data_IF_102135605302
#
_entry.id   IF_102135605302
#
_cell.length_a   1.000
_cell.length_b   1.000
_cell.length_c   1.000
_cell.angle_alpha   90.00
_cell.angle_beta   90.00
_cell.angle_gamma   90.00
#
_symmetry.space_group_name_H-M   'P 1'
#
loop_
_entity.id
_entity.type
_entity.pdbx_description
1 polymer ?
#
# COMPACT_ATOMS: atom_id res chain seq x y z
N UNK A 1 15.65 -9.32 7.09
CA UNK A 1 15.43 -9.37 5.76
C UNK A 1 15.09 -8.43 5.57
N UNK A 2 15.10 -7.97 4.06
CA UNK A 2 15.27 -6.55 3.83
C UNK A 2 13.93 -6.71 2.73
N UNK A 3 13.08 -5.61 3.27
CA UNK A 3 11.50 -5.82 2.43
C UNK A 3 11.84 -5.16 0.76
N UNK A 4 10.67 -5.79 0.09
CA UNK A 4 11.35 -5.40 -1.31
C UNK A 4 9.93 -4.61 -1.59
N UNK A 5 10.06 -4.01 -2.25
CA UNK A 5 8.81 -3.06 -2.99
C UNK A 5 8.83 -2.92 -4.69
N UNK A 6 7.62 -2.83 -4.69
CA UNK A 6 7.27 -3.11 -6.60
C UNK A 6 7.09 -1.62 -6.68
N UNK A 7 7.32 -0.49 -7.40
CA UNK A 7 6.80 0.23 -8.08
C UNK A 7 6.66 0.45 -9.37
N UNK A 8 5.55 0.60 -10.14
CA UNK A 8 4.48 0.80 -11.36
C UNK A 8 4.90 1.94 -11.88
N UNK A 9 5.94 3.00 -11.86
CA UNK A 9 6.25 3.79 -12.50
C UNK A 9 7.77 4.07 -12.66
N UNK A 10 8.39 4.62 -14.13
CA UNK A 10 9.64 4.62 -14.57
C UNK A 10 9.82 5.99 -14.70
N UNK A 11 8.93 7.04 -14.28
CA UNK A 11 9.42 8.50 -14.65
C UNK A 11 10.52 8.98 -13.23
N UNK A 12 10.98 10.08 -14.00
CA UNK A 12 11.92 10.63 -13.05
C UNK A 12 11.21 11.78 -12.34
N UNK A 13 10.00 12.28 -12.07
CA UNK A 13 9.07 12.65 -11.62
C UNK A 13 8.86 12.05 -9.82
N UNK A 14 8.36 10.67 -10.39
CA UNK A 14 7.85 9.85 -9.24
C UNK A 14 8.47 8.55 -8.65
N UNK A 15 8.57 7.45 -9.96
CA UNK A 15 9.06 6.04 -10.11
C UNK A 15 10.71 6.09 -9.28
N UNK A 16 11.77 7.03 -10.13
CA UNK A 16 12.49 6.96 -10.05
C UNK A 16 13.25 7.77 -8.52
N UNK A 17 12.46 9.07 -8.33
CA UNK A 17 12.71 9.70 -7.24
C UNK A 17 12.14 9.01 -5.92
N UNK A 18 11.16 8.17 -6.11
CA UNK A 18 11.06 7.58 -4.75
C UNK A 18 11.83 5.96 -4.72
N UNK A 19 12.19 5.47 -5.76
CA UNK A 19 12.98 4.51 -6.15
C UNK A 19 14.71 4.67 -4.70
N UNK A 20 15.04 5.89 -4.96
CA UNK A 20 15.95 6.64 -4.45
C UNK A 20 15.64 6.43 -2.80
N UNK A 21 14.61 7.09 -2.72
CA UNK A 21 14.30 7.53 -1.18
C UNK A 21 14.07 6.11 -0.45
N UNK A 22 13.15 4.84 -0.61
CA UNK A 22 13.37 3.78 -0.36
C UNK A 22 14.41 2.94 -0.26
N UNK A 23 15.59 3.33 -1.32
CA UNK A 23 16.80 2.15 -1.26
C UNK A 23 17.38 3.10 -0.13
N UNK A 24 17.62 4.62 -0.09
CA UNK A 24 18.03 5.32 0.99
C UNK A 24 17.60 4.82 2.68
N UNK A 25 16.16 4.12 3.01
CA UNK A 25 15.45 3.82 3.78
C UNK A 25 16.15 2.11 3.89
N UNK A 26 17.12 1.02 2.91
CA UNK A 26 17.47 0.23 3.38
C UNK A 26 16.74 -1.26 2.74
N UNK A 27 15.57 -0.37 1.32
CA UNK A 27 14.53 -1.37 1.09
C UNK A 27 14.94 -1.42 -0.03
N UNK A 28 14.72 -3.17 -0.92
CA UNK A 28 15.01 -3.22 -2.06
C UNK A 28 13.91 -2.70 -3.11
N UNK A 29 14.57 -2.23 -4.02
CA UNK A 29 13.13 -1.78 -4.76
C UNK A 29 13.51 -2.10 -6.49
N UNK A 30 12.42 -2.78 -7.20
CA UNK A 30 12.10 -2.78 -8.16
C UNK A 30 10.98 -1.60 -9.06
N UNK A 31 11.71 -0.94 -10.16
CA UNK A 31 10.66 -0.45 -11.05
C UNK A 31 10.11 -0.88 -12.23
N UNK A 32 8.87 -0.80 -12.74
CA UNK A 32 8.57 -1.38 -13.70
C UNK A 32 7.39 -0.43 -14.41
N UNK A 33 7.25 -0.78 -15.60
CA UNK A 33 6.03 0.11 -16.23
C UNK A 33 4.58 0.74 -15.77
N UNK A 34 4.05 1.61 -15.86
CA UNK A 34 2.90 1.64 -15.51
C UNK A 34 2.00 1.39 -16.01
N UNK A 35 2.16 -0.18 -16.16
CA UNK A 35 0.83 -1.43 -16.87
C UNK A 35 0.63 -2.05 -15.92
N UNK A 36 -1.10 -2.64 -15.94
CA UNK A 36 -1.22 -3.64 -14.82
C UNK A 36 -0.84 -5.35 -14.90
N UNK A 37 -0.71 -5.20 -16.51
CA UNK A 37 -0.14 -6.97 -16.18
C UNK A 37 1.22 -6.80 -16.15
N UNK A 38 1.83 -6.20 -16.53
CA UNK A 38 3.84 -5.92 -16.07
C UNK A 38 3.30 -6.26 -14.18
N UNK A 39 3.02 -5.53 -13.57
CA UNK A 39 2.90 -5.72 -12.10
C UNK A 39 2.08 -7.09 -11.78
N UNK A 40 1.01 -7.24 -12.06
CA UNK A 40 0.38 -8.79 -12.03
C UNK A 40 2.05 -9.75 -12.53
N UNK A 41 2.61 -9.39 -13.73
CA UNK A 41 3.47 -10.60 -13.76
C UNK A 41 4.75 -10.39 -12.66
N UNK A 42 4.78 -9.43 -11.95
CA UNK A 42 5.85 -9.50 -11.25
C UNK A 42 5.40 -10.02 -9.66
N UNK A 43 4.46 -9.74 -9.62
CA UNK A 43 3.28 -10.54 -8.20
C UNK A 43 3.38 -11.48 -8.54
N UNK A 44 3.48 -12.65 -9.25
CA UNK A 44 3.09 -13.53 -9.41
C UNK A 44 4.03 -14.28 -9.83
N UNK A 45 5.87 -14.10 -9.75
CA UNK A 45 7.09 -14.15 -9.83
C UNK A 45 7.50 -14.16 -8.47
N UNK A 46 7.10 -13.31 -7.75
CA UNK A 46 8.23 -13.34 -6.43
C UNK A 46 7.35 -12.71 -6.01
N UNK A 47 7.97 -12.49 -4.17
CA UNK A 47 7.03 -11.89 -3.29
C UNK A 47 7.32 -10.31 -3.27
N UNK A 48 6.62 -9.83 -2.83
CA UNK A 48 6.85 -7.73 -2.80
C UNK A 48 6.33 -7.70 -1.36
N UNK A 49 6.79 -6.83 -0.58
CA UNK A 49 6.12 -6.84 0.92
C UNK A 49 4.89 -5.29 0.63
N UNK A 50 5.57 -4.65 -0.53
CA UNK A 50 4.72 -3.75 -0.96
C UNK A 50 4.89 -3.13 -2.58
N UNK A 51 3.67 -2.89 -3.26
CA UNK A 51 3.59 -2.01 -4.35
C UNK A 51 2.86 -0.74 -4.51
N UNK A 52 3.58 0.10 -4.92
CA UNK A 52 3.43 1.49 -5.24
C UNK A 52 2.82 1.56 -7.01
N UNK A 53 1.35 2.22 -7.05
CA UNK A 53 1.12 2.10 -8.49
C UNK A 53 -0.14 2.97 -8.47
N UNK A 54 -0.34 2.88 -9.49
CA UNK A 54 -1.32 4.21 -10.15
C UNK A 54 -3.01 2.94 -9.96
N UNK A 55 -3.77 4.16 -9.99
CA UNK A 55 -5.12 3.39 -9.83
C UNK A 55 -5.49 3.94 -11.83
N UNK A 56 -4.71 4.48 -12.66
CA UNK A 56 -4.81 4.60 -14.04
C UNK A 56 -3.77 3.99 -14.83
N UNK A 57 -4.05 2.98 -14.86
CA UNK A 57 -2.45 1.81 -15.89
C UNK A 57 -2.98 1.36 -17.21
N UNK A 58 -1.70 1.78 -17.93
CA UNK A 58 -2.42 0.85 -19.44
C UNK A 58 -2.73 -1.00 -19.05
N UNK A 59 -3.35 -2.10 -20.00
CA UNK A 59 -3.44 -2.83 -19.67
C UNK A 59 -4.63 -3.64 -18.90
N UNK A 60 -4.22 -3.69 -17.76
CA UNK A 60 -5.07 -3.46 -16.51
C UNK A 60 -4.68 -2.20 -15.29
N UNK A 61 -5.89 -1.74 -14.78
CA UNK A 61 -5.92 -0.72 -14.02
C UNK A 61 -5.35 -1.11 -12.71
N UNK A 62 -5.64 -0.25 -11.52
CA UNK A 62 -5.24 -0.78 -10.18
C UNK A 62 -6.14 -1.11 -9.41
N UNK A 63 -7.22 -1.27 -10.17
CA UNK A 63 -8.55 -2.07 -9.18
C UNK A 63 -8.45 -3.57 -9.73
N UNK A 64 -8.14 -4.12 -10.86
CA UNK A 64 -7.81 -5.26 -11.70
C UNK A 64 -6.76 -6.05 -10.80
N UNK A 65 -5.44 -4.96 -10.59
CA UNK A 65 -4.61 -6.01 -10.32
C UNK A 65 -5.08 -5.99 -8.48
N UNK A 66 -5.72 -5.17 -8.08
CA UNK A 66 -6.09 -5.41 -6.70
C UNK A 66 -6.99 -7.14 -6.00
N UNK A 67 -7.75 -6.90 -7.30
CA UNK A 67 -8.72 -7.91 -6.96
C UNK A 67 -7.98 -9.28 -7.56
N UNK A 68 -6.56 -8.79 -8.58
CA UNK A 68 -6.09 -10.49 -8.56
C UNK A 68 -5.26 -10.79 -7.28
N UNK A 69 -4.51 -9.67 -6.72
CA UNK A 69 -3.90 -9.75 -5.65
C UNK A 69 -5.11 -10.78 -4.73
N UNK A 70 -6.08 -10.27 -4.52
CA UNK A 70 -7.16 -11.00 -3.27
C UNK A 70 -7.51 -12.07 -3.79
N UNK A 71 -7.89 -12.28 -4.99
CA UNK A 71 -8.10 -13.92 -5.84
C UNK A 71 -6.77 -15.04 -5.78
N UNK A 72 -5.72 -14.33 -6.04
CA UNK A 72 -4.87 -15.77 -6.19
C UNK A 72 -3.37 -15.29 -5.41
N UNK A 73 -3.30 -14.32 -4.91
CA UNK A 73 -1.96 -14.57 -3.80
C UNK A 73 -2.33 -15.22 -2.29
N UNK A 74 -1.22 -15.60 -1.69
CA UNK A 74 -1.29 -16.12 -0.22
C UNK A 74 -0.79 -14.93 0.05
N UNK A 75 -0.46 -14.28 0.12
CA UNK A 75 0.51 -13.24 0.65
C UNK A 75 0.54 -12.07 0.17
N UNK A 76 -0.36 -11.45 1.07
CA UNK A 76 -0.42 -10.27 0.32
C UNK A 76 0.13 -9.06 0.76
N UNK A 77 0.81 -8.34 -0.53
CA UNK A 77 1.49 -6.80 -0.65
C UNK A 77 1.01 -5.89 -0.04
N UNK A 78 1.68 -4.71 0.95
CA UNK A 78 1.18 -3.78 0.92
C UNK A 78 0.57 -2.88 -0.29
N UNK A 79 -0.64 -2.37 -0.32
CA UNK A 79 -0.91 -2.12 -1.71
C UNK A 79 -1.37 -0.16 -1.39
N UNK A 80 -0.39 0.24 -1.91
CA UNK A 80 -0.30 1.96 -2.23
C UNK A 80 -0.91 2.28 -3.46
N UNK A 81 -1.64 3.18 -3.13
CA UNK A 81 -2.36 3.60 -4.77
C UNK A 81 -1.75 5.47 -4.98
N UNK A 82 -2.14 5.90 -6.27
CA UNK A 82 -1.92 7.01 -6.33
C UNK A 82 -2.28 7.45 -7.80
N UNK A 83 -3.21 8.32 -7.40
CA UNK A 83 -4.36 9.24 -8.24
C UNK A 83 -4.50 10.58 -8.45
N UNK A 84 -4.51 11.00 -9.55
CA UNK A 84 -5.21 12.97 -9.39
C UNK A 84 -6.81 12.80 -8.86
N UNK A 85 -7.11 11.63 -9.15
CA UNK A 85 -8.64 12.26 -8.35
C UNK A 85 -8.86 12.16 -6.82
N UNK A 86 -9.39 13.54 -6.60
CA UNK A 86 -10.01 14.05 -5.34
C UNK A 86 -11.06 13.51 -4.60
N UNK A 87 -11.54 12.33 -4.90
CA UNK A 87 -12.84 12.23 -4.38
C UNK A 87 -12.90 10.97 -2.88
N UNK A 88 -13.42 11.37 -2.17
CA UNK A 88 -13.51 10.59 -1.10
C UNK A 88 -14.67 9.18 -1.24
N UNK A 89 -15.36 9.32 -1.94
CA UNK A 89 -16.08 8.07 -2.31
C UNK A 89 -15.25 7.25 -3.38
N UNK A 90 -14.74 8.19 -4.17
CA UNK A 90 -13.39 7.07 -5.06
C UNK A 90 -12.16 6.42 -4.24
N UNK A 91 -11.88 7.40 -3.25
CA UNK A 91 -10.95 6.54 -1.98
C UNK A 91 -11.43 5.71 -1.09
N UNK A 92 -12.73 6.14 -0.79
CA UNK A 92 -13.24 5.06 0.33
C UNK A 92 -13.51 3.44 -0.95
N UNK A 93 -14.00 3.43 -2.43
CA UNK A 93 -13.98 2.19 -2.81
C UNK A 93 -12.75 1.81 -3.24
N UNK A 94 -11.17 2.25 -3.34
CA UNK A 94 -10.00 1.71 -3.19
C UNK A 94 -9.84 0.89 -2.09
N UNK A 95 -10.33 2.05 -0.96
CA UNK A 95 -9.49 1.06 0.24
C UNK A 95 -10.43 0.07 0.53
N UNK A 96 -11.20 0.33 0.43
CA UNK A 96 -12.59 -1.40 0.46
C UNK A 96 -12.26 -2.27 -0.07
N UNK A 97 -11.63 -2.32 -1.67
CA UNK A 97 -10.84 -3.30 -2.31
C UNK A 97 -10.17 -3.80 -1.61
N UNK A 98 -9.07 -3.29 -0.99
CA UNK A 98 -8.12 -3.76 -0.18
C UNK A 98 -6.85 -2.86 -0.61
N UNK A 99 -6.96 -1.61 -0.55
CA UNK A 99 -5.90 -0.76 -0.78
C UNK A 99 -5.41 -0.26 0.97
N UNK A 100 -4.21 -0.34 0.89
CA UNK A 100 -3.88 0.36 2.30
C UNK A 100 -3.37 1.66 2.03
N UNK A 101 -3.33 2.01 1.45
CA UNK A 101 -3.36 3.81 1.22
C UNK A 101 -3.60 4.41 -0.06
N UNK A 102 -3.96 5.62 0.00
CA UNK A 102 -4.34 6.25 -1.18
C UNK A 102 -3.84 7.76 -1.19
N UNK A 103 -2.67 8.09 -2.24
CA UNK A 103 -2.02 9.51 -2.25
C UNK A 103 -2.87 10.24 -3.27
N UNK A 104 -3.20 11.23 -3.06
CA UNK A 104 -3.39 12.20 -4.29
C UNK A 104 -2.26 13.05 -4.91
N UNK A 105 -2.24 13.09 -6.13
CA UNK A 105 -1.26 13.71 -7.11
C UNK A 105 -1.57 15.53 -6.77
N UNK A 106 -0.60 15.95 -6.89
CA UNK A 106 0.83 15.88 -6.43
C UNK A 106 1.67 14.90 -5.47
N UNK A 107 2.59 14.46 -5.60
CA UNK A 107 2.59 13.32 -4.10
C UNK A 107 4.34 14.31 -4.05
N UNK A 108 4.89 14.56 -3.08
CA UNK A 108 6.23 14.28 -2.48
C UNK A 108 6.62 12.83 -2.38
N UNK A 109 7.38 12.44 -3.05
CA UNK A 109 8.32 11.16 -3.23
C UNK A 109 8.92 10.46 -1.40
N UNK A 110 9.84 11.81 -0.92
CA UNK A 110 9.86 11.67 0.54
C UNK A 110 8.58 10.83 1.68
N UNK A 111 7.46 12.05 1.26
CA UNK A 111 6.38 11.75 2.28
C UNK A 111 5.81 10.78 1.67
N UNK A 112 5.97 9.92 0.48
CA UNK A 112 5.43 8.89 -0.15
C UNK A 112 6.51 6.86 0.65
N UNK A 113 7.23 8.03 0.46
CA UNK A 113 8.73 6.72 0.93
C UNK A 113 8.36 6.27 2.87
N UNK A 114 8.44 7.46 3.76
CA UNK A 114 8.17 7.51 4.66
C UNK A 114 6.85 6.43 5.19
N UNK A 115 5.60 6.77 4.08
CA UNK A 115 4.46 6.05 4.44
C UNK A 115 4.47 4.80 4.74
N UNK A 116 4.96 4.17 3.29
CA UNK A 116 5.47 2.81 3.22
C UNK A 116 6.36 2.19 3.92
N UNK A 117 7.06 2.84 4.22
CA UNK A 117 8.09 2.51 5.57
C UNK A 117 7.06 2.37 7.25
N UNK A 118 6.04 2.93 7.27
CA UNK A 118 4.92 2.94 8.19
C UNK A 118 4.28 1.73 8.36
N UNK A 119 3.61 1.93 6.85
CA UNK A 119 2.55 0.50 6.38
C UNK A 119 3.18 -0.64 6.61
N UNK A 120 4.41 -0.87 6.04
CA UNK A 120 4.92 -1.81 5.97
C UNK A 120 5.19 -2.39 7.92
N UNK A 121 5.88 -1.35 8.61
CA UNK A 121 6.16 -1.40 10.35
C UNK A 121 4.62 -2.19 10.68
N UNK A 122 3.49 -1.14 10.58
CA UNK A 122 2.28 -2.19 11.03
C UNK A 122 2.08 -3.22 10.74
N UNK A 123 2.12 -3.99 9.42
CA UNK A 123 1.37 -4.84 9.41
C UNK A 123 2.87 -5.79 10.06
N UNK A 124 3.87 -5.50 10.13
CA UNK A 124 4.15 -6.67 10.60
C UNK A 124 3.84 -6.75 12.36
N UNK A 125 3.75 -5.37 12.63
CA UNK A 125 3.27 -5.32 14.04
C UNK A 125 1.97 -6.23 14.18
N UNK A 126 1.16 -5.82 13.47
CA UNK A 126 -0.24 -6.48 13.36
C UNK A 126 0.26 -8.09 13.42
N UNK A 127 0.88 -8.51 12.55
CA UNK A 127 0.97 -9.92 12.56
C UNK A 127 1.74 -10.69 13.61
N UNK A 128 2.65 -9.81 14.58
CA UNK A 128 3.35 -10.37 15.73
C UNK A 128 1.93 -10.49 16.82
N UNK A 129 1.25 -9.14 16.79
CA UNK A 129 0.13 -9.36 17.48
C UNK A 129 -0.44 -10.32 17.59
N UNK A 130 -1.21 -11.00 16.39
CA UNK A 130 -2.14 -12.77 15.76
C UNK A 130 -1.26 -13.18 16.57
N UNK A 131 0.23 -13.40 16.47
CA UNK A 131 0.73 -14.47 16.61
C UNK A 131 0.49 -14.99 18.34
N UNK A 132 0.71 -13.58 19.17
CA UNK A 132 0.92 -13.64 20.19
C UNK A 132 -0.59 -13.85 21.32
N UNK A 133 -1.48 -14.01 20.34
CA UNK A 133 -2.51 -13.83 20.80
C UNK A 133 -3.41 -14.45 21.19
N UNK A 134 -3.74 -13.97 21.95
CA UNK A 134 -4.64 -13.70 22.77
C UNK A 134 -5.80 -12.96 22.85
N UNK A 135 -5.34 -11.63 22.04
CA UNK A 135 -5.50 -10.90 21.83
C UNK A 135 -7.41 -10.94 21.12
N UNK A 136 -8.44 -10.37 21.48
CA UNK A 136 -9.43 -10.22 21.12
C UNK A 136 -9.24 -9.35 19.53
N UNK A 137 -10.03 -9.31 18.83
CA UNK A 137 -9.95 -9.15 17.27
C UNK A 137 -10.01 -7.13 17.68
N UNK A 138 -10.95 -6.55 18.47
CA UNK A 138 -11.53 -5.05 18.45
C UNK A 138 -10.10 -4.83 19.32
N UNK A 139 -9.44 -5.60 19.85
CA UNK A 139 -7.70 -5.28 20.64
C UNK A 139 -7.15 -4.46 19.30
N UNK A 140 -6.76 -5.73 18.62
CA UNK A 140 -5.92 -5.77 17.51
C UNK A 140 -6.53 -4.23 16.24
N UNK A 141 -8.00 -4.39 16.41
CA UNK A 141 -8.11 -3.05 15.77
C UNK A 141 -8.01 -2.15 16.29
N UNK A 142 -8.04 -1.71 17.53
CA UNK A 142 -8.14 -0.18 18.06
C UNK A 142 -6.61 -0.16 18.24
N UNK A 143 -5.92 -1.16 18.51
CA UNK A 143 -4.14 -0.75 18.11
C UNK A 143 -3.55 -0.14 16.77
N UNK A 144 -3.98 -0.06 15.92
CA UNK A 144 -3.99 -0.34 14.44
C UNK A 144 -4.48 1.18 14.01
N UNK A 145 -5.74 1.59 14.83
CA UNK A 145 -6.43 2.52 14.55
C UNK A 145 -5.33 3.86 15.21
N UNK A 146 -5.25 3.59 16.64
CA UNK A 146 -4.01 4.33 17.04
C UNK A 146 -2.83 4.68 16.66
N UNK A 147 -2.23 3.71 16.35
CA UNK A 147 -0.80 3.90 15.28
C UNK A 147 -1.55 4.84 14.40
N UNK A 148 -2.17 4.54 13.59
CA UNK A 148 -2.55 5.39 12.04
C UNK A 148 -2.87 6.64 12.39
N UNK A 149 -3.57 7.11 13.85
CA UNK A 149 -4.06 8.49 14.16
C UNK A 149 -2.49 9.36 14.77
N UNK A 150 -1.48 8.41 14.87
CA UNK A 150 -0.25 9.25 15.83
C UNK A 150 0.48 9.74 14.65
N UNK A 151 0.30 8.83 13.63
CA UNK A 151 1.35 9.64 12.35
C UNK A 151 0.24 10.31 11.42
N UNK A 152 -0.72 10.27 11.32
CA UNK A 152 -1.43 11.62 11.17
C UNK A 152 -1.86 11.50 9.89
N UNK A 153 -2.30 10.33 9.72
CA UNK A 153 -3.41 9.36 8.81
C UNK A 153 -4.79 10.10 8.90
N UNK A 154 -5.51 10.44 7.79
CA UNK A 154 -6.62 11.84 7.68
C UNK A 154 -7.61 10.72 8.24
N UNK A 155 -8.68 10.84 9.25
CA UNK A 155 -9.54 10.80 9.78
C UNK A 155 -10.74 10.67 8.73
N UNK A 156 -10.75 10.46 7.38
CA UNK A 156 -11.33 10.74 6.00
C UNK A 156 -11.43 9.29 5.69
N UNK A 157 -10.09 8.50 5.85
CA UNK A 157 -9.84 7.40 5.02
C UNK A 157 -10.30 6.27 5.94
N UNK A 158 -11.74 5.88 4.57
CA UNK A 158 -12.51 5.20 5.28
C UNK A 158 -12.75 3.61 5.90
N UNK A 159 -11.43 2.78 5.38
CA UNK A 159 -10.93 1.40 5.85
C UNK A 159 -9.94 1.44 7.22
N UNK A 160 -9.00 2.72 7.51
CA UNK A 160 -9.52 3.36 8.89
C UNK A 160 -10.65 3.19 9.72
N UNK A 161 -10.93 3.60 9.38
CA UNK A 161 -12.91 4.09 10.30
C UNK A 161 -13.58 2.46 10.15
N UNK A 162 -13.45 1.57 9.93
CA UNK A 162 -14.28 0.37 8.92
C UNK A 162 -13.89 -0.61 10.22
N UNK A 163 -12.60 -0.47 10.69
CA UNK A 163 -11.85 -1.42 11.56
C UNK A 163 -12.41 -1.32 12.82
N UNK A 164 -12.86 0.16 13.21
CA UNK A 164 -13.84 0.32 14.34
C UNK A 164 -15.10 0.32 14.56
N UNK A 165 -15.85 -0.45 13.18
CA UNK A 165 -17.25 -0.23 13.31
C UNK A 165 -17.55 -1.59 13.27
N UNK A 166 -16.60 -2.23 12.74
CA UNK A 166 -16.84 -3.80 12.18
C UNK A 166 -16.31 -4.94 13.65
#
# INVERSE_FOLDING_TARGET
MTAKILIADKSDEIGVVCEKELKSLGYDVVLCDKNGDTVIKYLDSQHFDAVLMDVFMSSADGMEVIEHINESLTQRPCIVLLSAVNSSDFEERMIEAGADYYFIKPIKPAVVAKRIQNIISWKGEKHKLQNKNSYAQDDIEVVISDIMRQIGVPAHIKGYQYLRTS
#
